data_IF_600082344018
#
_entry.id   IF_600082344018
#
_cell.length_a   1.000
_cell.length_b   1.000
_cell.length_c   1.000
_cell.angle_alpha   90.00
_cell.angle_beta   90.00
_cell.angle_gamma   90.00
#
_symmetry.space_group_name_H-M   'P 1'
#
loop_
_entity.id
_entity.type
_entity.pdbx_description
1 polymer ?
#
# COMPACT_ATOMS: atom_id res chain seq x y z
N UNK A 1 -7.64 -8.63 14.65
CA UNK A 1 -8.17 -9.47 14.29
C UNK A 1 -8.26 -8.40 12.44
N UNK A 2 -7.69 -8.98 11.26
CA UNK A 2 -7.46 -8.50 10.04
C UNK A 2 -8.77 -8.04 9.90
N UNK A 3 -8.34 -6.94 8.93
CA UNK A 3 -9.77 -6.22 8.26
C UNK A 3 -9.63 -7.00 6.55
N UNK A 4 -11.21 -6.66 6.49
CA UNK A 4 -11.21 -7.25 5.10
C UNK A 4 -11.19 -5.81 3.93
N UNK A 5 -11.30 -5.20 4.73
CA UNK A 5 -11.43 -3.70 3.47
C UNK A 5 -10.18 -3.49 2.73
N UNK A 6 -10.32 -3.75 1.61
CA UNK A 6 -9.61 -2.99 0.12
C UNK A 6 -8.97 -1.28 0.51
N UNK A 7 -7.95 -1.43 0.76
CA UNK A 7 -7.95 0.49 0.86
C UNK A 7 -8.00 1.04 -0.74
N UNK A 8 -7.93 2.10 -0.47
CA UNK A 8 -8.74 2.54 -1.96
C UNK A 8 -7.54 3.28 -2.61
N UNK A 9 -6.68 3.39 -3.68
CA UNK A 9 -5.31 3.77 -4.46
C UNK A 9 -4.81 5.25 -4.31
N UNK A 10 -5.68 5.96 -3.90
CA UNK A 10 -4.96 7.11 -3.77
C UNK A 10 -5.26 7.23 -1.93
N UNK A 11 -5.34 6.52 -1.50
CA UNK A 11 -5.25 6.70 -0.38
C UNK A 11 -4.18 6.04 -0.15
N UNK A 12 -3.60 5.11 -0.42
CA UNK A 12 -2.15 4.13 -0.24
C UNK A 12 -0.95 5.20 -0.98
N UNK A 13 -1.61 6.21 -2.00
CA UNK A 13 -0.51 6.94 -2.91
C UNK A 13 -0.59 8.40 -1.55
N UNK A 14 -1.57 8.72 -1.04
CA UNK A 14 -1.22 9.91 -0.22
C UNK A 14 -0.43 9.44 1.46
N UNK A 15 -0.52 8.48 1.36
CA UNK A 15 0.36 7.58 2.05
C UNK A 15 1.59 7.82 2.54
N UNK A 16 1.82 7.13 0.86
CA UNK A 16 3.26 6.70 0.42
C UNK A 16 3.76 8.77 0.18
N UNK A 17 3.25 9.26 -0.36
CA UNK A 17 3.60 10.60 -0.59
C UNK A 17 4.14 11.84 0.94
N UNK A 18 3.16 11.06 2.20
CA UNK A 18 2.93 11.93 3.01
C UNK A 18 4.55 11.39 3.95
N UNK A 19 4.79 9.75 3.61
CA UNK A 19 6.13 9.17 4.26
C UNK A 19 7.29 10.33 3.37
N UNK A 20 7.41 10.12 2.31
CA UNK A 20 8.50 10.95 1.80
C UNK A 20 8.29 12.35 1.79
N UNK A 21 7.66 12.93 2.41
CA UNK A 21 7.44 14.20 2.42
C UNK A 21 8.31 14.69 3.97
N UNK A 22 7.76 13.45 4.43
CA UNK A 22 8.72 13.32 5.96
C UNK A 22 9.81 13.11 6.01
N UNK A 23 10.00 11.91 5.91
CA UNK A 23 11.35 10.90 5.44
C UNK A 23 12.33 11.26 4.97
N UNK A 24 11.87 11.69 3.39
CA UNK A 24 12.91 12.23 2.52
C UNK A 24 12.86 9.94 1.03
N UNK A 25 12.96 10.96 0.10
CA UNK A 25 12.32 9.72 -1.08
C UNK A 25 13.40 8.69 -0.70
N UNK A 26 14.95 9.44 -0.55
CA UNK A 26 16.02 8.79 -0.80
C UNK A 26 16.16 7.40 0.38
N UNK A 27 15.24 7.39 1.57
CA UNK A 27 15.00 6.73 2.56
C UNK A 27 14.23 5.49 2.35
N UNK A 28 13.10 5.70 1.67
CA UNK A 28 11.92 4.73 1.19
C UNK A 28 12.53 4.22 -0.22
N UNK A 29 13.20 3.06 0.34
CA UNK A 29 12.85 2.08 -1.00
C UNK A 29 12.10 0.92 -1.51
N UNK A 30 11.24 0.64 0.02
CA UNK A 30 10.00 -0.11 -0.45
C UNK A 30 8.84 0.04 0.09
N UNK A 31 7.51 -0.34 -0.07
CA UNK A 31 6.87 -0.22 0.38
C UNK A 31 5.56 -1.69 0.73
N UNK A 32 5.13 -2.29 1.61
CA UNK A 32 4.71 -3.80 1.51
C UNK A 32 3.74 -3.40 2.76
N UNK A 33 2.14 -4.74 2.70
CA UNK A 33 1.84 -4.54 3.98
C UNK A 33 2.25 -4.51 5.04
N UNK A 34 1.69 -4.25 6.55
CA UNK A 34 1.99 -3.93 7.66
C UNK A 34 2.39 -5.25 8.17
N UNK A 35 1.77 -6.62 7.47
CA UNK A 35 1.79 -7.51 8.23
C UNK A 35 1.48 -8.83 7.18
N UNK A 36 1.30 -9.85 7.40
CA UNK A 36 0.97 -11.03 6.22
C UNK A 36 -0.56 -11.06 6.32
N UNK A 37 -0.92 -11.85 5.30
CA UNK A 37 -2.20 -12.13 4.91
C UNK A 37 -3.33 -13.80 6.02
N UNK A 38 -2.20 -14.27 6.52
CA UNK A 38 -2.73 -15.88 6.88
C UNK A 38 -4.31 -15.53 7.55
N UNK A 39 -4.70 -14.73 7.72
CA UNK A 39 -6.43 -14.74 8.59
C UNK A 39 -7.28 -14.17 7.13
N UNK A 40 -6.91 -13.44 6.26
CA UNK A 40 -7.77 -13.05 5.23
C UNK A 40 -8.01 -14.23 4.44
N UNK A 41 -9.07 -13.87 3.78
CA UNK A 41 -9.81 -14.55 2.11
C UNK A 41 -8.65 -14.24 1.32
N UNK A 42 -8.53 -15.50 0.15
CA UNK A 42 -7.51 -15.45 -0.63
C UNK A 42 -7.92 -13.59 -1.55
N UNK A 43 -9.05 -13.89 -2.18
CA UNK A 43 -9.41 -12.74 -2.79
C UNK A 43 -9.46 -11.21 -2.82
N UNK A 44 -9.61 -11.33 -1.04
CA UNK A 44 -8.86 -10.14 -0.08
C UNK A 44 -8.04 -9.50 -0.23
N UNK A 45 -6.99 -10.46 -0.06
CA UNK A 45 -5.66 -10.27 0.39
C UNK A 45 -5.24 -10.27 -1.61
N UNK A 46 -5.09 -10.57 -2.47
CA UNK A 46 -5.12 -10.10 -4.00
C UNK A 46 -5.42 -8.78 -4.22
N UNK A 47 -6.61 -8.75 -4.19
CA UNK A 47 -7.41 -7.17 -4.16
C UNK A 47 -6.56 -6.16 -3.37
N UNK A 48 -6.15 -6.48 -1.85
CA UNK A 48 -4.91 -5.49 -1.37
C UNK A 48 -3.54 -4.73 -1.85
N UNK A 49 -3.05 -6.18 -2.60
CA UNK A 49 -1.81 -6.03 -2.95
C UNK A 49 -2.12 -5.36 -4.64
N UNK A 50 -3.13 -5.62 -5.12
CA UNK A 50 -2.93 -5.41 -6.21
C UNK A 50 -3.32 -3.58 -6.00
N UNK A 51 -4.18 -3.19 -5.26
CA UNK A 51 -4.35 -1.92 -4.66
C UNK A 51 -3.02 -1.06 -4.32
N UNK A 52 -2.08 -2.06 -3.24
CA UNK A 52 -0.83 -1.74 -2.66
C UNK A 52 -0.05 -1.12 -3.94
N UNK A 53 0.32 -2.19 -4.94
CA UNK A 53 0.95 -1.77 -6.36
C UNK A 53 0.33 -0.85 -6.93
N UNK A 54 -1.12 -0.66 -7.61
CA UNK A 54 -1.43 0.38 -8.15
C UNK A 54 -1.57 1.66 -7.72
N UNK A 55 -1.19 1.96 -5.64
CA UNK A 55 -1.16 3.20 -5.38
C UNK A 55 0.27 3.76 -5.34
N UNK A 56 1.09 2.64 -5.19
CA UNK A 56 3.07 3.38 -5.69
C UNK A 56 2.84 3.49 -7.05
N UNK A 57 2.35 2.85 -7.74
CA UNK A 57 2.44 3.52 -9.15
C UNK A 57 1.71 4.82 -9.55
N UNK A 58 0.40 5.08 -9.19
CA UNK A 58 0.07 6.06 -9.23
C UNK A 58 0.85 7.29 -8.33
N UNK A 59 1.90 6.64 -7.00
CA UNK A 59 2.46 7.98 -6.67
C UNK A 59 3.93 8.32 -7.26
N UNK A 60 4.44 7.47 -8.15
CA UNK A 60 5.52 7.45 -8.94
C UNK A 60 4.77 7.81 -10.17
N UNK A 61 3.46 8.38 -10.75
CA UNK A 61 3.23 8.80 -12.29
C UNK A 61 3.46 7.49 -13.10
N UNK A 62 3.27 5.72 -13.03
CA UNK A 62 3.66 5.47 -13.72
C UNK A 62 2.15 4.78 -14.27
#
# INVERSE_FOLDING_TARGET
IKGNEVEPTDVIAGRIEHAVNVLGMERIKWVHPDCGFWMLPRSVADRKMAALVAGRDQFLGR
#
